data_IF_499362405512
#
_entry.id   IF_499362405512
#
_cell.length_a   1.000
_cell.length_b   1.000
_cell.length_c   1.000
_cell.angle_alpha   90.00
_cell.angle_beta   90.00
_cell.angle_gamma   90.00
#
_symmetry.space_group_name_H-M   'P 1'
#
loop_
_entity.id
_entity.type
_entity.pdbx_description
1 polymer ?
#
# COMPACT_ATOMS: atom_id res chain seq x y z
N UNK A 1 0.99 -69.30 -44.58
CA UNK A 1 2.56 -69.16 -44.70
C UNK A 1 2.56 -67.72 -45.26
N UNK A 2 3.31 -67.41 -45.03
CA UNK A 2 4.46 -65.92 -44.99
C UNK A 2 3.49 -64.86 -45.88
N UNK A 3 3.33 -63.87 -45.20
CA UNK A 3 4.38 -62.49 -44.90
C UNK A 3 4.45 -61.87 -46.22
N UNK A 4 4.45 -60.09 -46.33
CA UNK A 4 5.34 -59.53 -46.74
C UNK A 4 4.64 -57.83 -46.76
N UNK A 5 5.65 -57.20 -46.29
CA UNK A 5 5.00 -55.88 -46.09
C UNK A 5 5.73 -54.71 -46.99
N UNK A 6 5.77 -53.25 -46.79
CA UNK A 6 6.08 -52.33 -46.84
C UNK A 6 5.74 -51.40 -47.81
N UNK A 7 5.71 -50.28 -48.06
CA UNK A 7 5.77 -49.20 -47.45
C UNK A 7 4.92 -47.97 -47.06
N UNK A 8 4.96 -47.27 -46.06
CA UNK A 8 4.51 -45.91 -46.48
C UNK A 8 4.87 -44.79 -45.20
N UNK A 9 5.79 -44.50 -45.69
CA UNK A 9 6.63 -43.13 -44.77
C UNK A 9 5.30 -42.43 -44.13
N UNK A 10 4.86 -42.25 -43.01
CA UNK A 10 4.00 -40.68 -42.35
C UNK A 10 5.52 -39.95 -41.41
N UNK A 11 5.51 -39.02 -42.13
CA UNK A 11 6.76 -38.05 -41.17
C UNK A 11 5.54 -37.36 -40.14
N UNK A 12 5.88 -38.03 -39.09
CA UNK A 12 5.28 -37.04 -38.08
C UNK A 12 6.42 -35.55 -37.90
N UNK A 13 5.14 -34.77 -38.29
CA UNK A 13 5.48 -33.32 -37.94
C UNK A 13 4.73 -32.73 -36.41
N UNK A 14 6.12 -32.80 -35.24
CA UNK A 14 6.10 -32.77 -34.15
C UNK A 14 5.09 -31.06 -34.67
N UNK A 15 4.08 -30.38 -34.15
CA UNK A 15 3.23 -29.46 -34.15
C UNK A 15 3.48 -29.17 -33.02
N UNK A 16 4.54 -28.35 -32.73
CA UNK A 16 4.91 -27.05 -31.38
C UNK A 16 3.83 -25.97 -31.55
N UNK A 17 2.26 -26.64 -31.11
CA UNK A 17 1.57 -25.41 -30.83
C UNK A 17 2.12 -23.81 -30.29
N UNK A 18 1.13 -23.48 -30.68
CA UNK A 18 2.04 -21.67 -30.11
C UNK A 18 1.44 -21.20 -28.60
N UNK A 19 0.56 -22.43 -28.09
CA UNK A 19 0.30 -22.34 -26.74
C UNK A 19 1.67 -21.76 -25.11
N UNK A 20 2.66 -22.19 -25.93
CA UNK A 20 3.51 -22.10 -24.78
C UNK A 20 4.11 -20.37 -24.42
N UNK A 21 4.10 -19.81 -26.26
CA UNK A 21 5.07 -18.65 -26.13
C UNK A 21 3.76 -17.22 -25.55
N UNK A 22 2.28 -17.82 -25.89
CA UNK A 22 1.21 -16.60 -25.03
C UNK A 22 1.10 -17.22 -23.72
N UNK A 23 1.45 -18.29 -22.43
CA UNK A 23 1.98 -18.22 -21.09
C UNK A 23 2.82 -17.52 -20.67
N UNK A 24 4.04 -17.40 -21.85
CA UNK A 24 5.17 -16.85 -21.23
C UNK A 24 5.24 -15.23 -20.81
N UNK A 25 4.06 -14.95 -21.66
CA UNK A 25 4.08 -13.29 -22.06
C UNK A 25 3.22 -12.66 -20.79
N UNK A 26 2.27 -13.57 -20.03
CA UNK A 26 1.88 -13.16 -19.10
C UNK A 26 2.10 -13.14 -18.19
N UNK A 27 3.36 -14.02 -17.95
CA UNK A 27 4.38 -14.00 -16.47
C UNK A 27 5.44 -12.75 -16.88
N UNK A 28 5.79 -12.43 -17.78
CA UNK A 28 7.13 -11.08 -17.77
C UNK A 28 6.42 -10.00 -17.54
N UNK A 29 5.08 -9.92 -17.26
CA UNK A 29 4.51 -8.13 -16.17
C UNK A 29 4.13 -8.44 -15.01
N UNK A 30 4.37 -9.32 -14.25
CA UNK A 30 3.64 -9.66 -12.52
C UNK A 30 4.97 -8.80 -11.95
N UNK A 31 4.78 -8.38 -10.96
CA UNK A 31 5.58 -7.35 -9.92
C UNK A 31 6.49 -8.40 -9.47
N UNK A 32 5.58 -9.67 -8.30
CA UNK A 32 6.50 -10.57 -7.57
C UNK A 32 5.66 -12.01 -8.59
N UNK A 33 6.71 -12.83 -7.80
CA UNK A 33 6.25 -14.65 -7.70
C UNK A 33 5.58 -14.82 -7.06
N UNK A 34 5.06 -16.20 -7.26
CA UNK A 34 4.48 -16.50 -6.26
C UNK A 34 5.17 -17.19 -4.78
N UNK A 35 6.29 -17.30 -4.94
CA UNK A 35 7.37 -17.89 -3.60
C UNK A 35 7.48 -16.26 -2.70
N UNK A 36 7.87 -15.11 -4.03
CA UNK A 36 7.44 -13.63 -3.22
C UNK A 36 6.62 -13.66 -2.33
N UNK A 37 5.19 -13.32 -3.23
CA UNK A 37 4.05 -13.28 -2.51
C UNK A 37 3.35 -14.52 -1.13
N UNK A 38 4.04 -15.25 -1.38
CA UNK A 38 4.05 -16.32 -0.10
C UNK A 38 4.81 -15.78 0.99
N UNK A 39 6.24 -15.46 0.93
CA UNK A 39 6.86 -14.88 1.93
C UNK A 39 6.58 -13.41 2.21
N UNK A 40 5.49 -12.14 1.57
CA UNK A 40 5.55 -11.02 1.49
C UNK A 40 4.24 -11.43 2.29
N UNK A 41 3.41 -12.43 2.37
CA UNK A 41 1.69 -12.48 2.45
C UNK A 41 2.37 -13.18 4.43
N UNK A 42 3.04 -13.78 4.46
CA UNK A 42 3.55 -14.85 5.54
C UNK A 42 2.98 -14.35 7.00
N UNK A 43 3.58 -13.43 7.36
CA UNK A 43 3.21 -12.76 8.39
C UNK A 43 1.67 -12.42 9.20
N UNK A 44 0.60 -12.06 7.84
CA UNK A 44 -0.61 -11.40 8.35
C UNK A 44 -1.91 -12.73 7.14
N UNK A 45 -1.34 -13.62 6.77
CA UNK A 45 -2.40 -14.34 6.16
C UNK A 45 -3.02 -15.20 6.98
N UNK A 46 -2.44 -15.26 8.42
CA UNK A 46 -3.60 -16.07 9.30
C UNK A 46 -4.83 -14.89 10.03
N UNK A 47 -4.53 -13.58 9.29
CA UNK A 47 -5.21 -12.54 9.89
C UNK A 47 -6.98 -13.44 9.55
N UNK A 48 -7.85 -12.36 10.23
CA UNK A 48 -9.39 -12.49 10.21
C UNK A 48 -9.76 -11.43 8.65
N UNK A 49 -10.41 -12.44 8.28
CA UNK A 49 -10.41 -11.89 6.42
C UNK A 49 -10.79 -10.37 6.27
N UNK A 50 -11.87 -9.97 7.91
CA UNK A 50 -12.32 -8.50 7.43
C UNK A 50 -10.87 -7.67 7.64
N UNK A 51 -10.15 -7.66 8.53
CA UNK A 51 -8.68 -7.46 9.12
C UNK A 51 -7.76 -7.57 7.81
N UNK A 52 -7.22 -8.61 7.60
CA UNK A 52 -6.89 -8.87 5.99
C UNK A 52 -7.23 -8.15 4.90
N UNK A 53 -8.00 -7.94 4.52
CA UNK A 53 -8.87 -6.87 3.82
C UNK A 53 -8.52 -5.57 3.73
N UNK A 54 -8.23 -4.83 4.64
CA UNK A 54 -7.92 -3.99 5.31
C UNK A 54 -6.58 -3.77 5.26
N UNK A 55 -5.97 -4.22 5.47
CA UNK A 55 -4.04 -4.58 5.64
C UNK A 55 -3.58 -4.04 4.53
N UNK A 56 -4.13 -5.08 3.29
CA UNK A 56 -3.97 -4.96 2.09
C UNK A 56 -4.34 -3.69 1.19
N UNK A 57 -5.88 -3.20 1.58
CA UNK A 57 -6.17 -2.21 1.28
C UNK A 57 -5.54 -0.94 1.31
N UNK A 58 -4.98 -0.71 3.31
CA UNK A 58 -4.05 0.19 3.35
C UNK A 58 -2.58 0.62 2.87
N UNK A 59 -2.09 -0.51 2.87
CA UNK A 59 -0.74 -0.87 2.44
C UNK A 59 -0.90 -0.27 1.15
N UNK A 60 -1.64 -0.09 0.01
CA UNK A 60 -1.54 0.69 -0.98
C UNK A 60 -0.97 2.26 -0.99
N UNK A 61 -1.25 2.84 0.34
CA UNK A 61 -1.28 4.07 0.90
C UNK A 61 -0.48 4.46 1.98
N UNK A 62 1.03 3.80 2.06
CA UNK A 62 1.82 3.61 2.77
C UNK A 62 2.14 5.44 3.85
N UNK A 63 1.76 6.21 2.86
CA UNK A 63 2.32 7.98 3.69
C UNK A 63 1.08 7.90 4.55
N UNK A 64 0.06 7.59 4.38
CA UNK A 64 -1.40 7.91 5.40
C UNK A 64 -0.98 6.92 6.68
N UNK A 65 0.04 5.39 6.06
CA UNK A 65 -0.61 4.45 7.41
C UNK A 65 0.63 5.16 8.26
N UNK A 66 1.79 6.09 7.81
CA UNK A 66 2.56 6.31 8.80
C UNK A 66 2.82 7.63 9.59
N UNK A 67 1.33 8.47 8.70
CA UNK A 67 0.53 9.68 9.59
C UNK A 67 -0.17 8.53 10.62
N UNK A 68 -1.00 7.50 10.55
CA UNK A 68 -2.20 7.05 11.40
C UNK A 68 -1.09 6.40 12.26
N UNK A 69 -0.14 5.68 11.98
CA UNK A 69 1.01 4.95 13.12
C UNK A 69 1.12 6.02 14.04
N UNK A 70 1.95 7.20 13.36
CA UNK A 70 2.01 8.16 14.63
C UNK A 70 0.87 9.35 15.45
N UNK A 71 -0.23 9.61 14.76
CA UNK A 71 -1.58 9.73 15.37
C UNK A 71 -1.58 8.29 16.46
N UNK A 72 -1.94 7.60 16.30
CA UNK A 72 -2.27 6.34 17.09
C UNK A 72 -1.07 6.24 18.22
N UNK A 73 0.15 6.60 18.06
CA UNK A 73 1.32 6.65 19.31
C UNK A 73 0.63 7.84 20.00
N UNK A 74 0.43 8.95 19.69
CA UNK A 74 0.16 9.97 20.13
C UNK A 74 -1.52 10.12 20.72
N UNK A 75 -2.17 9.22 20.71
CA UNK A 75 -4.06 8.94 21.44
C UNK A 75 -3.58 6.99 21.80
N UNK A 76 -3.06 7.12 22.91
CA UNK A 76 -2.45 5.41 22.97
C UNK A 76 -3.79 4.79 23.87
N UNK A 77 -4.78 6.13 24.73
CA UNK A 77 -6.06 5.64 24.91
C UNK A 77 -7.26 5.43 24.03
N UNK A 78 -7.10 5.66 22.97
CA UNK A 78 -8.03 5.23 21.66
C UNK A 78 -8.09 4.27 20.84
N UNK A 79 -8.72 3.39 20.98
CA UNK A 79 -8.89 2.19 20.39
C UNK A 79 -10.31 2.04 20.06
N UNK A 80 -10.23 0.54 18.73
CA UNK A 80 -11.35 0.26 18.25
C UNK A 80 -12.30 1.59 17.89
N UNK A 81 -13.57 1.33 18.14
CA UNK A 81 -14.66 2.32 17.39
C UNK A 81 -13.98 3.55 17.56
N UNK A 82 -13.84 3.99 18.61
CA UNK A 82 -13.43 5.36 19.12
C UNK A 82 -12.13 6.29 18.30
N UNK A 83 -11.67 5.32 18.42
CA UNK A 83 -10.00 5.65 17.50
C UNK A 83 -10.81 6.12 16.40
N UNK A 84 -11.61 5.38 15.31
CA UNK A 84 -12.18 5.54 14.18
C UNK A 84 -12.61 6.68 14.21
N UNK A 85 -13.75 6.34 14.95
CA UNK A 85 -14.81 8.15 15.64
C UNK A 85 -13.95 9.27 15.76
N UNK A 86 -12.65 9.26 16.11
CA UNK A 86 -11.60 10.19 16.20
C UNK A 86 -10.97 11.10 15.06
N UNK A 87 -10.66 9.62 14.01
CA UNK A 87 -10.06 10.58 12.51
C UNK A 87 -11.08 10.47 11.80
N UNK A 88 -12.36 10.46 11.71
CA UNK A 88 -13.68 11.00 10.84
C UNK A 88 -12.86 12.30 9.98
N UNK A 89 -12.79 13.05 10.58
CA UNK A 89 -12.17 14.69 9.91
C UNK A 89 -10.69 14.16 8.80
N UNK A 90 -10.32 13.15 9.31
CA UNK A 90 -8.50 12.88 8.72
C UNK A 90 -9.10 13.04 6.77
N UNK A 91 -8.11 13.35 5.89
CA UNK A 91 -8.29 12.86 4.61
C UNK A 91 -7.41 11.61 3.76
N UNK A 92 -7.42 11.04 5.18
CA UNK A 92 -7.13 9.33 4.88
C UNK A 92 -7.78 8.39 4.11
N UNK A 93 -7.49 7.58 3.61
CA UNK A 93 -8.56 6.05 2.53
C UNK A 93 -9.08 5.68 4.07
N UNK A 94 -10.43 5.11 3.88
CA UNK A 94 -11.38 4.70 4.47
C UNK A 94 -10.67 3.24 5.23
N UNK A 95 -9.62 2.13 4.51
CA UNK A 95 -9.23 1.38 4.96
C UNK A 95 -7.99 1.82 5.90
N UNK A 96 -7.11 2.77 6.17
CA UNK A 96 -5.93 3.81 7.22
C UNK A 96 -6.91 4.08 8.33
N UNK A 97 -8.10 4.87 7.81
CA UNK A 97 -9.48 4.77 9.28
C UNK A 97 -8.93 3.70 9.86
N UNK A 98 -9.87 3.08 9.07
CA UNK A 98 -10.24 1.82 10.18
C UNK A 98 -9.26 1.12 10.89
N UNK A 99 -7.57 1.16 10.25
CA UNK A 99 -6.71 0.34 11.29
C UNK A 99 -6.17 1.35 12.17
N UNK A 100 -7.14 2.33 12.35
CA UNK A 100 -6.58 3.18 13.35
C UNK A 100 -7.05 2.71 14.89
N UNK A 101 -8.02 1.42 14.69
CA UNK A 101 -8.60 0.58 15.56
C UNK A 101 -7.40 -0.21 16.28
N UNK A 102 -6.25 -0.40 15.42
CA UNK A 102 -5.59 -1.31 15.46
C UNK A 102 -4.23 -0.89 15.63
N UNK A 103 -3.34 -0.08 16.51
CA UNK A 103 -2.39 0.68 17.12
C UNK A 103 -0.92 -0.64 16.65
N UNK A 104 -1.29 -1.86 17.28
CA UNK A 104 -0.46 -2.81 16.98
C UNK A 104 0.50 -3.17 15.42
N UNK A 105 -1.15 -3.40 14.36
CA UNK A 105 -1.40 -3.61 13.22
C UNK A 105 -0.64 -2.58 12.32
N UNK A 106 -1.08 -0.90 12.91
CA UNK A 106 -0.43 0.30 12.40
C UNK A 106 1.62 0.19 12.36
N UNK A 107 1.64 -0.26 14.03
CA UNK A 107 3.16 0.21 14.27
C UNK A 107 3.77 -0.65 13.20
N UNK A 108 3.32 -2.20 13.18
CA UNK A 108 3.97 -3.06 12.56
C UNK A 108 3.92 -2.79 11.16
N UNK A 109 2.95 -1.96 10.60
CA UNK A 109 3.27 -1.28 8.89
C UNK A 109 4.08 -0.47 9.18
N UNK A 110 4.12 0.55 10.04
CA UNK A 110 5.05 1.83 10.01
C UNK A 110 6.42 1.41 10.33
N UNK A 111 6.92 0.38 11.29
CA UNK A 111 8.09 -0.10 11.38
C UNK A 111 8.87 -0.22 9.87
N UNK A 112 8.13 -1.45 9.26
CA UNK A 112 8.48 -2.19 8.29
C UNK A 112 8.00 -1.60 7.01
N UNK A 113 7.98 -0.33 6.57
CA UNK A 113 7.70 0.42 5.15
C UNK A 113 7.60 -0.16 3.85
N UNK A 114 9.28 -0.89 4.03
CA UNK A 114 9.65 -1.67 2.69
C UNK A 114 8.37 -2.45 2.89
N UNK A 115 8.16 -3.23 3.65
CA UNK A 115 7.21 -4.61 3.31
C UNK A 115 5.98 -4.09 2.63
N UNK A 116 5.52 -3.14 3.67
CA UNK A 116 4.12 -2.26 3.83
C UNK A 116 4.05 -2.35 2.58
N UNK A 117 5.04 -1.20 1.41
CA UNK A 117 5.14 -0.88 0.09
C UNK A 117 4.87 -2.02 -0.57
N UNK A 118 5.52 -2.94 -0.86
CA UNK A 118 5.78 -4.34 -1.64
C UNK A 118 4.39 -4.58 -1.52
N UNK A 119 3.48 -4.77 -0.75
CA UNK A 119 2.17 -5.61 0.41
C UNK A 119 0.99 -4.75 -0.81
N UNK A 120 1.43 -3.29 -0.86
CA UNK A 120 0.53 -2.54 -1.44
C UNK A 120 0.82 -2.88 -2.69
N UNK A 121 1.88 -2.69 -3.49
CA UNK A 121 2.34 -2.71 -4.89
C UNK A 121 1.45 -4.16 -5.07
N UNK A 122 1.40 -5.08 -4.69
CA UNK A 122 1.29 -6.63 -4.37
C UNK A 122 -0.22 -6.58 -5.17
N UNK A 123 -0.91 -5.71 -3.67
CA UNK A 123 -2.35 -5.74 -3.81
C UNK A 123 -3.14 -4.90 -5.27
N UNK A 124 -1.95 -3.89 -5.60
CA UNK A 124 -2.40 -2.98 -6.81
C UNK A 124 -2.32 -3.26 -8.15
N UNK A 125 -1.04 -4.45 -8.19
CA UNK A 125 -0.98 -5.07 -9.79
C UNK A 125 -1.39 -6.81 -9.51
N UNK A 126 -1.68 -7.39 -8.57
CA UNK A 126 -1.69 -8.86 -8.64
C UNK A 126 -3.09 -9.37 -7.37
N UNK A 127 -3.64 -8.57 -7.38
CA UNK A 127 -5.22 -8.89 -6.15
C UNK A 127 -5.02 -10.72 -6.52
N UNK A 128 -5.40 -11.01 -7.53
CA UNK A 128 -5.83 -12.61 -7.43
C UNK A 128 -4.66 -13.67 -7.14
N UNK A 129 -3.27 -13.47 -7.73
CA UNK A 129 -1.74 -14.06 -7.15
C UNK A 129 -2.01 -13.82 -5.55
N UNK A 130 -2.47 -12.57 -4.66
CA UNK A 130 -2.35 -12.56 -3.49
C UNK A 130 -3.21 -13.12 -2.72
N UNK A 131 -4.68 -13.30 -3.46
CA UNK A 131 -5.37 -14.47 -2.96
C UNK A 131 -5.06 -15.80 -2.99
N UNK A 132 -4.31 -16.10 -3.85
CA UNK A 132 -3.73 -17.77 -4.45
C UNK A 132 -3.08 -17.86 -3.14
N UNK A 133 -1.73 -17.04 -3.08
CA UNK A 133 -0.75 -16.96 -1.78
C UNK A 133 -1.52 -16.83 -0.31
N UNK A 134 -2.29 -15.91 -0.04
CA UNK A 134 -2.94 -16.13 1.57
C UNK A 134 -3.46 -17.58 1.67
N UNK A 135 -4.65 -18.20 0.15
CA UNK A 135 -4.93 -19.52 0.62
C UNK A 135 -3.76 -20.78 0.16
N UNK A 136 -2.78 -20.32 -0.12
CA UNK A 136 -1.67 -21.71 -0.41
C UNK A 136 -1.29 -21.75 1.23
N UNK A 137 -1.20 -20.20 1.97
CA UNK A 137 -0.34 -19.96 3.25
C UNK A 137 -1.15 -20.65 3.76
N UNK A 138 -2.97 -20.76 4.32
CA UNK A 138 -3.69 -21.10 5.22
C UNK A 138 -3.37 -22.67 4.87
N UNK A 139 -3.69 -23.00 3.74
CA UNK A 139 -3.88 -24.89 3.41
C UNK A 139 -2.63 -25.04 4.32
N UNK A 140 -1.50 -24.40 4.07
CA UNK A 140 -0.18 -25.01 4.87
C UNK A 140 -0.19 -24.82 6.20
N UNK A 141 -0.81 -23.92 7.02
CA UNK A 141 -0.95 -23.62 8.14
C UNK A 141 -2.30 -24.96 8.99
N UNK A 142 -3.51 -25.43 8.06
CA UNK A 142 -4.20 -26.32 8.18
C UNK A 142 -3.51 -27.23 8.62
N UNK A 143 -2.55 -27.84 6.92
CA UNK A 143 -1.77 -28.89 7.03
C UNK A 143 -0.76 -29.09 8.37
N UNK A 144 -0.10 -28.10 8.51
CA UNK A 144 0.72 -28.36 9.51
C UNK A 144 0.00 -28.61 10.81
N UNK A 145 -1.51 -28.61 11.01
CA UNK A 145 -2.22 -28.65 12.31
C UNK A 145 -2.03 -27.12 13.18
N UNK A 146 -1.75 -25.72 12.45
CA UNK A 146 -1.26 -24.59 13.69
C UNK A 146 -2.58 -23.66 13.37
N UNK A 147 -3.49 -23.78 12.39
CA UNK A 147 -4.44 -23.12 11.71
C UNK A 147 -5.74 -23.70 12.66
N UNK A 148 -6.59 -23.71 13.65
CA UNK A 148 -7.30 -24.12 14.42
C UNK A 148 -8.76 -22.61 14.39
N UNK A 149 -9.84 -23.32 14.93
CA UNK A 149 -10.98 -22.52 15.47
C UNK A 149 -10.48 -22.43 16.89
N UNK A 150 -10.97 -21.46 17.68
CA UNK A 150 -10.39 -21.18 18.67
C UNK A 150 -11.75 -19.99 19.45
N UNK A 151 -12.13 -19.86 21.00
CA UNK A 151 -12.82 -18.39 21.25
C UNK A 151 -12.59 -17.47 20.40
N UNK A 152 -11.08 -16.85 20.25
CA UNK A 152 -10.96 -15.82 19.47
C UNK A 152 -11.15 -15.83 17.71
N UNK A 153 -11.34 -17.00 16.88
CA UNK A 153 -11.40 -16.77 15.73
C UNK A 153 -12.30 -18.50 15.34
N UNK A 154 -12.90 -18.62 14.55
CA UNK A 154 -13.47 -19.68 13.61
C UNK A 154 -13.03 -19.65 12.59
N UNK A 155 -12.21 -20.98 12.38
CA UNK A 155 -11.67 -21.16 10.89
C UNK A 155 -12.79 -22.13 9.91
N UNK A 156 -13.29 -22.19 9.00
CA UNK A 156 -13.96 -22.62 7.85
C UNK A 156 -13.43 -22.89 6.62
N UNK A 157 -13.93 -23.82 5.81
CA UNK A 157 -13.50 -24.48 4.61
C UNK A 157 -14.80 -24.86 4.03
N UNK A 158 -14.53 -23.29 3.25
CA UNK A 158 -15.89 -23.47 1.76
C UNK A 158 -15.40 -23.62 0.58
N UNK A 159 -16.49 -24.41 0.06
CA UNK A 159 -16.31 -25.50 -0.77
C UNK A 159 -17.05 -24.89 -1.72
N UNK A 160 -17.27 -24.82 -2.92
CA UNK A 160 -18.42 -24.33 -4.26
C UNK A 160 -17.95 -25.05 -5.80
N UNK A 161 -17.84 -26.59 -5.55
CA UNK A 161 -16.92 -27.69 -6.76
C UNK A 161 -16.06 -27.85 -6.11
N UNK A 162 -15.01 -27.73 -7.11
CA UNK A 162 -13.61 -28.27 -7.44
C UNK A 162 -12.44 -27.39 -6.68
N UNK A 163 -12.70 -26.43 -6.58
CA UNK A 163 -11.86 -25.68 -5.59
C UNK A 163 -12.14 -25.72 -3.88
N UNK A 164 -11.71 -24.85 -3.10
CA UNK A 164 -11.66 -24.46 -1.87
C UNK A 164 -11.42 -23.41 -1.25
N UNK A 165 -11.80 -22.95 -0.19
CA UNK A 165 -11.23 -21.71 0.54
C UNK A 165 -11.24 -21.66 2.11
N UNK A 166 -10.44 -21.42 2.48
CA UNK A 166 -9.75 -21.32 4.29
C UNK A 166 -10.48 -20.12 4.72
N UNK A 167 -11.31 -19.91 5.18
CA UNK A 167 -12.41 -18.46 5.77
C UNK A 167 -11.66 -18.34 7.10
N UNK A 168 -11.60 -17.28 8.03
CA UNK A 168 -11.15 -17.13 9.28
C UNK A 168 -11.99 -15.78 9.64
N UNK A 169 -12.75 -15.78 10.16
CA UNK A 169 -13.91 -15.13 11.00
C UNK A 169 -13.74 -14.97 12.47
N UNK A 170 -13.83 -13.42 12.99
CA UNK A 170 -14.19 -13.74 14.56
C UNK A 170 -15.21 -14.38 14.95
N UNK A 171 -15.01 -15.00 16.46
CA UNK A 171 -16.27 -15.85 16.71
C UNK A 171 -17.20 -15.38 16.92
N UNK A 172 -16.82 -13.83 17.42
CA UNK A 172 -17.85 -12.29 17.83
C UNK A 172 -17.51 -11.51 16.52
N UNK A 173 -18.32 -10.98 15.80
CA UNK A 173 -18.11 -10.13 14.95
C UNK A 173 -17.93 -8.36 15.64
N UNK A 174 -18.26 -7.88 16.60
CA UNK A 174 -17.89 -7.07 17.35
C UNK A 174 -16.15 -6.83 17.77
N UNK A 175 -15.72 -7.99 18.05
CA UNK A 175 -14.30 -8.04 18.34
C UNK A 175 -13.74 -8.83 18.18
N UNK A 176 -12.39 -8.12 17.68
CA UNK A 176 -11.50 -8.76 16.76
C UNK A 176 -10.12 -8.63 17.15
N UNK A 177 -9.43 -9.97 17.44
CA UNK A 177 -8.55 -10.45 18.31
C UNK A 177 -7.26 -10.62 16.90
N UNK A 178 -6.18 -9.78 16.93
CA UNK A 178 -5.07 -9.96 16.17
C UNK A 178 -4.73 -10.98 16.32
N UNK A 179 -3.88 -12.11 15.32
CA UNK A 179 -2.96 -12.91 15.90
C UNK A 179 -1.81 -12.68 15.50
N UNK A 180 -0.92 -12.89 16.66
CA UNK A 180 0.59 -12.97 16.27
C UNK A 180 1.32 -14.67 16.29
N UNK A 181 1.68 -14.69 15.48
CA UNK A 181 2.36 -16.14 14.95
C UNK A 181 4.03 -16.18 14.81
N UNK A 182 4.96 -17.02 14.33
CA UNK A 182 6.04 -17.25 14.27
C UNK A 182 5.38 -17.95 12.34
N UNK A 183 5.99 -17.48 11.64
CA UNK A 183 5.60 -17.99 9.99
C UNK A 183 6.12 -19.29 10.54
N UNK A 184 7.35 -19.20 10.48
CA UNK A 184 8.17 -21.12 9.97
C UNK A 184 7.55 -21.85 11.34
N UNK A 185 6.52 -21.56 12.50
CA UNK A 185 5.81 -22.27 13.37
C UNK A 185 4.66 -22.64 12.76
N UNK A 186 4.24 -21.82 11.95
CA UNK A 186 2.63 -21.54 11.54
C UNK A 186 2.36 -22.33 10.40
N UNK A 187 3.81 -22.65 9.29
CA UNK A 187 3.16 -23.28 8.16
C UNK A 187 4.11 -24.25 8.25
N UNK A 188 4.78 -25.03 8.99
CA UNK A 188 5.99 -25.79 9.69
C UNK A 188 6.95 -25.78 7.91
N UNK A 189 7.48 -26.79 7.82
CA UNK A 189 8.74 -26.89 6.51
C UNK A 189 8.24 -26.11 5.36
N UNK A 190 8.87 -24.84 5.35
CA UNK A 190 8.97 -23.78 3.87
C UNK A 190 9.59 -24.10 2.84
N UNK A 191 8.68 -23.88 1.92
CA UNK A 191 8.77 -24.42 0.47
C UNK A 191 10.24 -23.81 -0.07
N UNK A 192 10.43 -22.69 0.04
CA UNK A 192 11.62 -21.54 -0.47
C UNK A 192 12.40 -20.78 0.33
N UNK A 193 13.61 -21.90 0.49
CA UNK A 193 14.53 -21.37 1.27
C UNK A 193 14.94 -20.19 0.69
N UNK A 194 14.95 -19.42 -0.69
CA UNK A 194 15.82 -18.04 -0.81
C UNK A 194 14.77 -17.31 -0.66
N UNK A 195 13.87 -17.43 0.17
CA UNK A 195 12.49 -16.58 0.30
C UNK A 195 11.56 -17.08 1.72
N UNK A 196 12.21 -16.74 2.57
CA UNK A 196 12.35 -17.07 3.85
C UNK A 196 11.07 -15.89 4.83
N UNK A 197 9.99 -16.35 5.39
CA UNK A 197 9.05 -15.39 5.47
C UNK A 197 9.73 -14.74 6.84
N UNK A 198 9.71 -13.12 6.47
CA UNK A 198 9.89 -12.43 7.84
C UNK A 198 9.17 -12.62 9.39
N UNK A 199 9.85 -12.62 10.06
CA UNK A 199 9.05 -12.40 11.49
C UNK A 199 9.00 -10.83 12.39
N UNK A 200 7.85 -10.76 12.62
CA UNK A 200 7.72 -9.42 13.25
C UNK A 200 7.29 -10.05 14.96
N UNK A 201 7.55 -9.34 15.88
CA UNK A 201 7.29 -10.03 17.07
C UNK A 201 6.32 -9.15 17.53
N UNK A 202 5.59 -9.42 18.47
CA UNK A 202 4.30 -8.57 19.40
C UNK A 202 4.97 -7.22 20.16
N UNK A 203 4.43 -6.33 20.12
CA UNK A 203 4.81 -5.90 20.95
C UNK A 203 5.19 -6.03 22.29
N UNK A 204 6.13 -5.16 23.43
CA UNK A 204 6.25 -5.58 24.43
C UNK A 204 5.15 -5.59 25.82
N UNK A 205 4.42 -5.24 25.57
CA UNK A 205 2.82 -4.55 26.43
C UNK A 205 2.01 -5.19 25.40
N UNK A 206 1.82 -6.44 24.77
CA UNK A 206 0.86 -7.41 24.13
C UNK A 206 0.21 -8.43 24.86
N UNK A 207 -0.57 -7.85 25.82
CA UNK A 207 -1.68 -8.69 26.47
C UNK A 207 -1.87 -9.99 25.69
N UNK A 208 -1.70 -10.95 25.72
CA UNK A 208 -1.53 -11.61 25.16
C UNK A 208 -2.31 -13.28 25.66
N UNK A 209 -3.14 -14.01 24.79
CA UNK A 209 -3.30 -15.20 25.04
C UNK A 209 -2.59 -16.32 24.37
N UNK A 210 -1.88 -17.15 24.88
CA UNK A 210 -1.52 -18.40 23.61
C UNK A 210 -2.72 -19.41 23.81
N UNK A 211 -2.97 -19.52 22.39
CA UNK A 211 -4.19 -20.48 21.91
C UNK A 211 -3.87 -21.00 20.81
N UNK A 212 -3.29 -22.23 20.72
CA UNK A 212 -2.86 -23.12 19.67
C UNK A 212 -1.48 -22.73 19.12
N UNK A 213 -1.13 -22.06 19.99
CA UNK A 213 0.50 -21.87 19.58
C UNK A 213 0.38 -20.66 19.21
N UNK A 214 -0.86 -19.82 18.53
CA UNK A 214 -0.60 -18.42 18.00
C UNK A 214 -1.07 -17.34 19.46
N UNK A 215 0.08 -16.38 19.57
CA UNK A 215 -0.46 -15.60 20.50
C UNK A 215 -1.76 -14.21 20.10
N UNK A 216 -3.58 -14.60 20.49
CA UNK A 216 -3.52 -13.62 20.40
C UNK A 216 -4.46 -12.20 21.31
N UNK A 217 -4.04 -11.24 20.51
CA UNK A 217 -3.78 -9.95 21.77
C UNK A 217 -5.19 -9.89 22.36
N UNK A 218 -4.99 -8.62 23.20
CA UNK A 218 -6.43 -8.19 23.70
C UNK A 218 -7.69 -7.90 22.25
N UNK A 219 -8.89 -8.34 22.66
CA UNK A 219 -9.75 -7.93 21.94
C UNK A 219 -10.34 -6.73 21.44
N UNK A 220 -9.89 -6.40 20.32
CA UNK A 220 -10.33 -4.45 20.09
C UNK A 220 -11.91 -4.76 19.64
N UNK A 221 -12.65 -4.08 20.27
CA UNK A 221 -13.94 -3.60 19.61
C UNK A 221 -14.42 -2.73 18.72
N UNK A 222 -13.95 -3.19 17.53
CA UNK A 222 -14.09 -2.77 15.58
C UNK A 222 -15.11 -3.37 14.99
N UNK A 223 -16.00 -3.87 15.13
CA UNK A 223 -17.37 -4.12 14.39
C UNK A 223 -17.69 -3.16 13.53
N UNK A 224 -17.53 -1.72 14.14
CA UNK A 224 -18.09 -0.85 13.29
C UNK A 224 -16.75 0.04 12.35
N UNK A 225 -15.57 -0.40 12.93
CA UNK A 225 -14.01 -0.57 11.89
C UNK A 225 -14.15 -0.90 10.89
N UNK A 226 -14.87 -2.59 10.71
CA UNK A 226 -14.57 -3.43 9.91
C UNK A 226 -15.92 -3.28 8.32
N UNK A 227 -15.56 -2.45 7.25
CA UNK A 227 -16.28 -2.57 6.62
C UNK A 227 -15.71 -3.30 4.96
N UNK A 228 -14.71 -3.84 5.16
CA UNK A 228 -14.07 -5.01 4.42
C UNK A 228 -14.12 -6.52 4.55
N UNK A 229 -14.30 -7.29 3.37
CA UNK A 229 -14.03 -8.66 3.55
C UNK A 229 -13.18 -9.83 2.57
N UNK A 230 -12.59 -10.74 2.44
CA UNK A 230 -12.18 -11.18 1.36
C UNK A 230 -13.49 -12.05 0.86
N UNK A 231 -13.15 -12.01 -0.78
CA UNK A 231 -13.91 -13.38 -1.42
C UNK A 231 -12.91 -13.80 -1.83
N UNK A 232 -13.17 -15.04 -1.57
CA UNK A 232 -12.27 -16.53 -2.51
C UNK A 232 -12.59 -16.61 -3.51
N UNK A 233 -13.20 -16.21 -5.02
CA UNK A 233 -13.07 -16.17 -5.93
C UNK A 233 -15.05 -16.75 -6.58
N UNK A 234 -15.37 -17.51 -5.60
CA UNK A 234 -16.47 -18.38 -6.01
C UNK A 234 -17.66 -18.42 -5.97
N UNK A 235 -18.28 -17.31 -5.31
CA UNK A 235 -18.98 -17.33 -5.02
C UNK A 235 -20.46 -16.88 -6.93
N UNK A 236 -20.76 -17.54 -7.21
CA UNK A 236 -21.40 -17.30 -8.64
C UNK A 236 -22.52 -16.27 -8.64
N UNK A 237 -21.80 -15.04 -8.56
CA UNK A 237 -22.44 -13.61 -8.28
C UNK A 237 -21.70 -12.77 -9.11
N UNK A 238 -21.42 -12.69 -9.98
CA UNK A 238 -21.03 -11.36 -10.68
C UNK A 238 -19.94 -10.01 -10.40
N UNK A 239 -19.17 -10.95 -9.47
CA UNK A 239 -17.85 -10.26 -8.37
C UNK A 239 -16.35 -10.10 -9.68
N UNK A 240 -16.70 -10.53 -10.93
CA UNK A 240 -15.60 -10.05 -11.64
C UNK A 240 -13.82 -9.90 -10.82
N UNK A 241 -12.92 -9.30 -11.10
CA UNK A 241 -11.61 -9.37 -10.99
C UNK A 241 -11.09 -8.59 -9.51
N UNK A 242 -12.23 -8.64 -8.54
CA UNK A 242 -11.85 -8.30 -7.47
C UNK A 242 -12.13 -9.18 -6.32
N UNK A 243 -10.81 -9.64 -5.07
CA UNK A 243 -11.08 -10.47 -4.16
C UNK A 243 -11.53 -9.89 -2.66
N UNK A 244 -11.76 -8.41 -2.81
CA UNK A 244 -12.28 -7.79 -1.88
C UNK A 244 -13.30 -7.04 -1.88
N UNK A 245 -14.29 -7.55 -0.67
CA UNK A 245 -15.92 -7.20 -0.11
C UNK A 245 -15.77 -6.02 0.51
N UNK A 246 -16.40 -5.42 -0.04
CA UNK A 246 -17.08 -4.00 0.98
C UNK A 246 -18.14 -3.40 1.14
N UNK A 247 -18.39 -3.44 2.36
CA UNK A 247 -19.93 -2.85 2.61
C UNK A 247 -20.04 -1.34 2.42
N UNK A 248 -20.36 -0.97 1.53
CA UNK A 248 -20.45 0.86 1.45
C UNK A 248 -21.13 1.55 2.09
N UNK A 249 -22.10 0.66 3.06
CA UNK A 249 -22.71 1.25 4.06
C UNK A 249 -21.65 1.94 5.27
N UNK A 250 -21.01 0.71 5.62
CA UNK A 250 -20.06 1.00 6.74
C UNK A 250 -18.48 1.73 6.20
N UNK A 251 -18.41 1.58 5.25
CA UNK A 251 -17.28 2.46 4.50
C UNK A 251 -17.79 4.52 4.37
N UNK A 252 -18.77 4.42 4.25
CA UNK A 252 -19.41 5.75 4.10
C UNK A 252 -19.56 5.83 5.36
N UNK A 253 -19.87 5.30 6.55
CA UNK A 253 -19.98 5.78 7.90
C UNK A 253 -18.43 6.07 8.84
N UNK A 254 -17.64 5.08 8.30
CA UNK A 254 -15.96 5.33 8.81
C UNK A 254 -15.75 6.59 7.93
N UNK A 255 -15.62 7.12 6.28
CA UNK A 255 -15.13 7.73 5.71
C UNK A 255 -15.92 9.06 5.70
N UNK A 256 -17.04 9.24 6.33
CA UNK A 256 -17.95 10.10 6.27
C UNK A 256 -17.99 11.59 5.02
N UNK A 257 -17.52 12.88 5.06
CA UNK A 257 -17.59 13.86 4.47
C UNK A 257 -16.60 13.67 2.97
N UNK A 258 -15.65 12.79 4.20
CA UNK A 258 -14.37 12.16 2.81
C UNK A 258 -14.79 10.71 2.03
N UNK A 259 -15.97 10.59 1.73
CA UNK A 259 -16.00 9.10 1.03
C UNK A 259 -16.39 9.27 -0.35
N UNK A 260 -15.27 8.79 -1.30
CA UNK A 260 -15.89 9.12 -2.54
C UNK A 260 -16.07 7.18 -2.79
N UNK A 261 -17.59 7.21 -2.81
CA UNK A 261 -18.62 6.06 -2.59
C UNK A 261 -18.33 5.67 -4.45
N UNK A 262 -18.03 6.23 -5.43
CA UNK A 262 -17.80 5.66 -6.60
C UNK A 262 -16.35 4.85 -6.48
N UNK A 263 -15.17 4.77 -6.07
CA UNK A 263 -14.48 3.95 -5.58
C UNK A 263 -14.96 2.73 -5.37
N UNK A 264 -16.15 2.63 -4.64
CA UNK A 264 -16.22 1.47 -3.33
C UNK A 264 -17.85 0.72 -4.49
N UNK A 265 -18.00 0.94 -5.66
CA UNK A 265 -19.16 0.64 -6.19
C UNK A 265 -19.35 -0.64 -6.40
N UNK A 266 -20.48 -0.98 -6.27
CA UNK A 266 -20.79 -2.49 -6.52
C UNK A 266 -20.44 -3.05 -5.37
N UNK A 267 -19.33 -2.75 -4.30
CA UNK A 267 -19.32 -3.37 -2.89
C UNK A 267 -17.85 -4.25 -3.50
N UNK A 268 -16.96 -3.48 -4.87
CA UNK A 268 -16.02 -3.47 -4.62
C UNK A 268 -14.71 -2.51 -4.53
N UNK A 269 -13.19 -3.21 -4.17
CA UNK A 269 -12.08 -1.53 -3.75
C UNK A 269 -11.84 -1.65 -5.14
N UNK A 270 -11.26 -0.64 -5.30
CA UNK A 270 -10.39 0.36 -6.49
C UNK A 270 -9.21 1.16 -6.19
N UNK A 271 -8.54 0.64 -6.17
CA UNK A 271 -6.98 1.89 -5.90
C UNK A 271 -7.01 3.10 -6.03
N UNK A 272 -7.10 4.07 -5.22
CA UNK A 272 -6.95 5.66 -5.79
C UNK A 272 -5.93 6.35 -5.42
N UNK A 273 -5.46 6.63 -6.46
CA UNK A 273 -4.01 7.72 -6.99
C UNK A 273 -3.62 8.40 -5.95
N UNK A 274 -4.84 9.37 -5.82
CA UNK A 274 -4.32 10.40 -5.34
C UNK A 274 -3.72 10.49 -3.57
N UNK A 275 -4.65 9.19 -2.66
CA UNK A 275 -4.17 8.76 -1.48
C UNK A 275 -2.66 8.03 -1.77
N UNK A 276 -2.17 8.18 -2.27
CA UNK A 276 -0.90 7.59 -2.78
C UNK A 276 -0.01 8.44 -2.63
N UNK A 277 -0.15 9.55 -2.38
CA UNK A 277 1.05 10.71 -2.06
C UNK A 277 2.07 10.90 -2.48
N UNK A 278 2.36 10.53 -3.47
CA UNK A 278 3.94 10.66 -4.71
C UNK A 278 4.80 9.04 -4.89
N UNK A 279 4.32 8.36 -4.14
CA UNK A 279 4.77 7.00 -3.95
C UNK A 279 4.90 6.37 -5.08
N UNK A 280 5.96 6.36 -5.63
CA UNK A 280 6.14 5.77 -6.83
C UNK A 280 5.54 3.93 -7.27
N UNK A 281 4.85 4.05 -8.20
CA UNK A 281 4.19 2.50 -8.63
C UNK A 281 5.77 1.32 -9.18
N UNK A 282 5.39 0.15 -8.49
CA UNK A 282 6.60 -0.49 -9.18
C UNK A 282 6.43 -1.27 -10.58
N UNK A 283 5.70 -1.43 -11.38
CA UNK A 283 5.65 -1.58 -12.72
C UNK A 283 5.05 -0.20 -13.51
N UNK A 284 5.93 -0.24 -15.10
CA UNK A 284 5.81 0.73 -16.02
C UNK A 284 4.27 1.19 -16.29
N UNK A 285 3.55 -0.37 -16.22
CA UNK A 285 1.70 -0.55 -16.92
C UNK A 285 0.81 0.74 -15.52
N UNK A 286 1.64 -0.13 -14.08
CA UNK A 286 0.77 1.04 -12.92
C UNK A 286 1.42 2.53 -13.38
N UNK A 287 2.32 2.71 -13.50
CA UNK A 287 3.06 4.21 -13.44
C UNK A 287 1.90 4.82 -14.77
N UNK A 288 1.85 4.25 -16.26
CA UNK A 288 1.32 4.74 -17.28
C UNK A 288 -0.19 4.94 -16.54
N UNK A 289 -1.31 3.80 -15.64
CA UNK A 289 -2.47 3.89 -15.80
C UNK A 289 -2.54 4.88 -14.35
N UNK A 290 -1.68 4.99 -13.91
CA UNK A 290 -2.23 6.14 -12.41
C UNK A 290 -1.34 7.52 -12.48
N UNK A 291 -0.20 7.37 -12.99
CA UNK A 291 0.23 9.03 -13.42
C UNK A 291 -0.56 9.64 -13.70
N UNK A 292 -1.68 8.95 -15.28
CA UNK A 292 -2.55 9.69 -15.64
C UNK A 292 -3.70 10.47 -15.02
N UNK A 293 -3.95 9.80 -13.82
CA UNK A 293 -5.04 10.26 -12.98
C UNK A 293 -4.58 11.07 -11.57
N UNK A 294 -3.69 12.22 -12.13
CA UNK A 294 -2.95 12.83 -10.79
C UNK A 294 -3.76 14.22 -11.37
N UNK A 295 -4.56 14.83 -10.82
CA UNK A 295 -4.67 16.22 -11.32
C UNK A 295 -3.74 17.66 -11.32
N UNK A 296 -3.45 17.99 -12.45
CA UNK A 296 -2.53 18.64 -12.87
C UNK A 296 -1.33 17.75 -13.73
N UNK A 297 -1.79 17.22 -14.06
CA UNK A 297 -0.88 15.90 -15.16
C UNK A 297 -0.91 15.95 -16.75
N UNK A 298 -2.02 16.46 -17.32
CA UNK A 298 -2.37 17.36 -18.79
C UNK A 298 -1.59 18.64 -18.27
N UNK A 299 -1.44 19.41 -17.22
CA UNK A 299 -0.54 20.70 -17.72
C UNK A 299 1.03 19.94 -17.57
N UNK A 300 1.29 19.46 -16.80
CA UNK A 300 2.64 18.78 -16.99
C UNK A 300 2.79 18.42 -18.46
N UNK A 301 1.92 17.57 -19.58
CA UNK A 301 2.18 17.41 -20.65
C UNK A 301 1.91 18.58 -21.70
N UNK A 302 1.31 19.74 -21.27
CA UNK A 302 1.41 20.91 -22.11
C UNK A 302 2.57 21.34 -22.19
N UNK A 303 3.15 21.96 -20.70
CA UNK A 303 4.96 22.19 -20.48
C UNK A 303 5.70 21.00 -21.49
N UNK A 304 5.65 19.84 -21.11
CA UNK A 304 6.57 19.39 -22.32
C UNK A 304 6.45 19.47 -23.32
N UNK A 305 5.16 19.43 -24.12
CA UNK A 305 4.89 20.08 -25.91
C UNK A 305 5.30 21.17 -26.00
N UNK A 306 5.54 22.20 -25.03
CA UNK A 306 5.77 23.49 -25.53
C UNK A 306 7.24 23.66 -25.50
N UNK A 307 8.26 22.73 -24.73
CA UNK A 307 10.20 22.68 -24.71
C UNK A 307 9.85 21.77 -25.96
N UNK A 308 9.24 20.92 -26.69
CA UNK A 308 9.79 20.02 -27.75
C UNK A 308 9.28 21.17 -29.20
N UNK A 309 8.72 21.93 -28.90
CA UNK A 309 8.31 23.02 -29.72
C UNK A 309 9.87 24.42 -29.98
N UNK A 310 10.23 24.66 -28.64
CA UNK A 310 11.16 25.20 -28.56
C UNK A 310 12.53 24.54 -28.99
N UNK A 311 12.62 23.42 -28.85
CA UNK A 311 14.24 22.92 -29.55
C UNK A 311 14.05 22.90 -31.06
N UNK A 312 12.52 22.52 -31.58
CA UNK A 312 12.55 22.50 -32.99
C UNK A 312 12.60 23.86 -33.63
N UNK A 313 12.20 25.14 -32.87
CA UNK A 313 12.69 26.54 -33.47
C UNK A 313 14.11 26.82 -33.30
N UNK A 314 15.13 26.08 -32.58
CA UNK A 314 16.51 26.95 -31.82
C UNK A 314 17.59 26.01 -33.17
N UNK A 315 16.95 25.57 -33.88
CA UNK A 315 17.53 24.51 -35.29
C UNK A 315 17.87 25.24 -36.28
N UNK A 316 17.15 26.63 -36.81
CA UNK A 316 17.31 27.10 -37.58
C UNK A 316 17.77 28.78 -37.47
N UNK A 317 19.16 29.30 -37.28
CA UNK A 317 20.28 30.45 -36.89
C UNK A 317 20.87 29.99 -36.52
N UNK A 318 22.07 30.52 -37.83
CA UNK A 318 23.22 30.70 -38.21
C UNK A 318 24.46 30.09 -36.82
N UNK A 319 25.03 29.77 -38.07
CA UNK A 319 26.42 28.99 -37.71
C UNK A 319 27.44 30.35 -37.91
N UNK A 320 27.42 31.68 -36.84
CA UNK A 320 28.16 32.24 -36.56
C UNK A 320 29.88 32.07 -35.53
N UNK A 321 30.56 31.93 -35.58
CA UNK A 321 31.93 31.97 -34.89
C UNK A 321 31.78 32.58 -33.67
N UNK A 322 32.09 31.78 -32.23
CA UNK A 322 32.91 32.57 -31.26
C UNK A 322 33.78 32.03 -30.59
N UNK A 323 35.30 32.54 -30.25
CA UNK A 323 36.02 31.70 -29.98
C UNK A 323 36.19 31.08 -28.53
N UNK A 324 36.55 30.18 -28.60
CA UNK A 324 36.37 29.17 -27.17
C UNK A 324 37.86 30.10 -26.25
N UNK A 325 37.24 30.65 -25.07
CA UNK A 325 37.58 31.37 -23.68
C UNK A 325 37.57 30.28 -22.54
N UNK A 326 38.50 29.30 -22.76
CA UNK A 326 39.18 28.76 -21.74
C UNK A 326 38.95 29.64 -20.03
N UNK A 327 38.17 29.12 -18.68
CA UNK A 327 37.93 29.66 -18.03
C UNK A 327 37.39 28.80 -16.95
N UNK A 328 38.53 28.24 -16.40
CA UNK A 328 38.59 28.12 -14.44
C UNK A 328 37.69 27.60 -13.73
N UNK A 329 38.16 26.42 -13.28
CA UNK A 329 37.63 25.02 -12.52
C UNK A 329 37.96 26.10 -11.27
N UNK A 330 36.85 26.44 -10.15
CA UNK A 330 37.44 26.77 -8.63
C UNK A 330 36.10 25.47 -8.20
N UNK A 331 37.02 25.26 -7.51
CA UNK A 331 36.44 24.08 -6.45
C UNK A 331 36.54 24.97 -4.95
N UNK A 332 34.79 24.95 -4.82
CA UNK A 332 34.67 24.92 -3.24
C UNK A 332 34.52 24.09 -2.63
N UNK A 333 34.70 23.12 -1.78
CA UNK A 333 33.84 22.16 -0.80
C UNK A 333 33.66 22.55 0.06
N UNK A 334 32.45 22.28 0.25
CA UNK A 334 31.79 21.82 1.91
C UNK A 334 31.06 20.85 1.91
N UNK A 335 31.46 20.41 3.51
CA UNK A 335 30.76 19.56 3.87
C UNK A 335 29.34 18.68 3.85
N UNK A 336 29.82 17.48 4.07
CA UNK A 336 28.61 15.99 3.51
C UNK A 336 27.60 16.38 5.17
N UNK A 337 26.50 16.02 5.44
CA UNK A 337 25.73 15.58 6.41
C UNK A 337 25.18 13.58 5.59
N UNK A 338 25.17 12.90 5.49
CA UNK A 338 24.97 11.57 5.34
C UNK A 338 23.33 11.70 5.48
N UNK A 339 22.70 11.09 4.56
CA UNK A 339 20.98 11.22 4.28
C UNK A 339 21.08 9.43 3.76
N UNK A 340 19.75 9.13 4.40
CA UNK A 340 19.63 7.94 4.12
C UNK A 340 19.08 6.85 3.45
N UNK A 341 19.47 7.72 1.88
CA UNK A 341 19.20 6.80 0.67
C UNK A 341 20.58 6.95 -0.74
N UNK A 342 21.69 6.06 0.07
CA UNK A 342 22.69 6.56 -0.88
C UNK A 342 22.61 5.31 -1.75
N UNK A 343 21.89 4.46 -1.86
CA UNK A 343 21.93 3.44 -2.76
C UNK A 343 21.13 3.68 -3.91
N UNK A 344 20.54 4.36 -4.42
CA UNK A 344 19.90 4.91 -5.91
C UNK A 344 20.12 6.18 -6.70
N UNK A 345 20.97 5.21 -8.01
CA UNK A 345 21.85 5.60 -9.19
C UNK A 345 21.34 6.87 -9.77
N UNK A 346 20.96 8.23 -9.04
CA UNK A 346 20.31 9.39 -9.51
C UNK A 346 20.94 10.39 -8.66
N UNK A 347 21.56 10.54 -7.99
CA UNK A 347 22.06 11.77 -7.40
C UNK A 347 21.67 13.09 -8.03
N UNK A 348 22.09 13.33 -9.26
CA UNK A 348 21.77 14.40 -9.88
C UNK A 348 20.11 14.93 -10.41
N UNK A 349 19.52 14.13 -10.20
CA UNK A 349 17.96 14.81 -10.03
C UNK A 349 17.35 15.18 -8.94
N UNK A 350 17.78 14.69 -7.67
CA UNK A 350 17.19 14.70 -6.46
C UNK A 350 17.34 15.89 -5.88
N UNK A 351 18.83 16.58 -5.99
CA UNK A 351 19.37 17.97 -5.77
C UNK A 351 18.83 19.01 -6.33
N UNK A 352 18.23 19.26 -7.66
CA UNK A 352 17.28 19.73 -8.32
C UNK A 352 16.19 19.83 -8.01
N UNK A 353 15.29 18.86 -7.22
CA UNK A 353 14.41 19.61 -6.56
C UNK A 353 14.32 19.74 -5.26
N UNK A 354 15.27 19.21 -4.46
CA UNK A 354 15.48 19.59 -3.12
C UNK A 354 15.42 21.40 -3.80
N UNK A 355 16.37 22.15 -4.07
CA UNK A 355 16.89 23.85 -4.85
C UNK A 355 15.30 24.35 -5.17
N UNK A 356 14.68 23.35 -6.15
CA UNK A 356 13.46 24.16 -6.44
C UNK A 356 12.39 23.88 -5.32
N UNK A 357 12.12 22.42 -4.45
CA UNK A 357 11.17 22.79 -3.48
C UNK A 357 11.61 24.33 -2.37
N UNK A 358 12.94 24.74 -1.98
CA UNK A 358 13.11 25.95 -1.22
C UNK A 358 12.48 27.82 -2.27
N UNK A 359 12.57 27.18 -3.54
CA UNK A 359 12.20 28.54 -3.83
C UNK A 359 10.20 28.73 -4.15
N UNK A 360 9.47 27.21 -3.50
CA UNK A 360 8.37 27.50 -3.69
C UNK A 360 7.75 27.82 -2.10
N UNK A 361 9.01 28.12 -0.89
CA UNK A 361 8.42 28.84 0.24
C UNK A 361 8.97 30.06 0.67
N UNK A 362 9.76 30.76 -0.05
CA UNK A 362 10.03 32.30 0.15
C UNK A 362 8.71 33.26 -0.86
N UNK A 363 7.65 33.41 -0.28
CA UNK A 363 6.97 34.69 0.25
C UNK A 363 5.10 34.19 1.01
N UNK A 364 5.48 34.20 2.14
CA UNK A 364 4.73 34.21 2.69
C UNK A 364 4.74 35.52 4.14
N UNK A 365 4.87 36.79 3.68
CA UNK A 365 4.80 38.57 4.59
C UNK A 365 4.25 38.05 5.57
N UNK A 366 4.86 37.64 6.56
CA UNK A 366 4.21 38.13 8.13
C UNK A 366 4.12 39.51 8.30
N UNK A 367 2.82 40.60 7.86
CA UNK A 367 2.34 41.74 8.54
C UNK A 367 2.71 41.83 10.23
N UNK A 368 4.27 42.04 10.66
CA UNK A 368 4.01 42.72 12.07
C UNK A 368 3.73 44.14 12.33
N UNK A 369 2.57 44.40 12.59
CA UNK A 369 2.66 45.63 13.18
C UNK A 369 3.66 46.03 14.29
N UNK A 370 3.54 47.59 13.27
CA UNK A 370 4.63 48.77 13.98
C UNK A 370 4.15 48.57 15.53
N UNK A 371 5.23 48.57 16.27
CA UNK A 371 5.25 49.44 17.79
C UNK A 371 6.12 50.13 17.65
N UNK A 372 5.69 51.67 17.23
CA UNK A 372 6.52 52.88 17.82
C UNK A 372 6.95 53.08 19.27
N UNK A 373 7.81 53.15 19.93
CA UNK A 373 7.51 53.83 21.27
C UNK A 373 7.84 55.48 20.75
N UNK A 374 6.92 56.28 20.79
CA UNK A 374 7.65 57.86 21.21
C UNK A 374 6.34 58.58 22.20
N UNK A 375 5.86 58.74 23.51
CA UNK A 375 6.60 60.03 23.89
C UNK A 375 5.77 60.86 23.71
N UNK A 376 5.19 61.30 25.37
CA UNK A 376 4.96 62.31 25.25
C UNK A 376 3.37 63.09 25.69
N UNK A 377 3.23 63.37 26.68
CA UNK A 377 2.46 64.62 27.55
C UNK A 377 1.02 65.34 27.04
N UNK A 378 0.14 65.94 28.04
CA UNK A 378 -1.05 66.73 28.24
C UNK A 378 -2.08 65.57 28.19
N UNK A 379 -3.65 65.63 28.78
CA UNK A 379 -3.11 67.12 30.33
C UNK A 379 -5.00 66.70 30.21
N UNK A 380 -5.73 66.56 31.20
CA UNK A 380 -7.45 66.79 31.84
C UNK A 380 -8.05 65.51 31.50
N UNK A 381 -9.15 65.83 32.27
CA UNK A 381 -9.85 66.02 33.38
C UNK A 381 -10.97 65.76 33.34
N UNK A 382 -11.44 64.85 34.96
CA UNK A 382 -12.89 64.73 35.51
C UNK A 382 -13.81 63.63 34.67
N UNK A 383 -14.14 62.22 35.11
CA UNK A 383 -15.14 62.56 36.35
C UNK A 383 -16.38 61.82 36.47
N UNK A 384 -16.23 60.89 37.61
CA UNK A 384 -17.55 60.22 37.93
C UNK A 384 -18.17 59.27 36.70
N UNK A 385 -18.42 57.72 37.91
CA UNK A 385 -19.46 56.92 38.32
C UNK A 385 -20.57 57.05 37.57
N UNK A 386 -21.17 55.90 37.76
CA UNK A 386 -21.09 54.87 38.88
C UNK A 386 -21.19 53.37 38.11
#
# INVERSE_FOLDING_TARGET
MKRRHLLGLSTFVLAVGPGAALRAQDAANKPFTSEQLDQLLAPIALYPDALLSQVLMAASYPLEVVEAARWSQANPTLKGDAAVAAVKDKDWDVSVKSLVAFPQVLDMMNKNLDWTRKLGDAMIGQQKEVADAVQRLRARAVAAGNLKSTPQQKVTTQTSGSASAVVIEPTNPEVIYVPYYNPSWAYGPWPYPAYPPPYYPPPPNYGAMLMAGMMFGLGVAAGAAMFGGWHWGWSGGGWGNSYTTVNVNKATHIGANNFYANRYADGRWAHDPTHRDGVPYRTSAERQRYNQARPGADQRQQFRGQLENREQTANRGNIAQRPTENRGSEYRGSGGRSSAFDGVDRGNQVNRDYDRGRSSWGDRSFDRGNFERSGGFHGAGGGFRR
#
